data_IF_924563763565
#
_entry.id   IF_924563763565
#
_cell.length_a   1.000
_cell.length_b   1.000
_cell.length_c   1.000
_cell.angle_alpha   90.00
_cell.angle_beta   90.00
_cell.angle_gamma   90.00
#
_symmetry.space_group_name_H-M   'P 1'
#
loop_
_entity.id
_entity.type
_entity.pdbx_description
1 polymer ?
#
# COMPACT_ATOMS: atom_id res chain seq x y z
N UNK A 1 30.37 -43.53 4.78
CA UNK A 1 30.13 -42.62 6.20
C UNK A 1 30.33 -41.48 6.20
N UNK A 2 31.70 -40.75 4.91
CA UNK A 2 31.47 -39.03 4.97
C UNK A 2 30.26 -38.53 4.11
N UNK A 3 29.66 -38.84 3.87
CA UNK A 3 28.29 -38.08 3.06
C UNK A 3 27.54 -37.65 3.83
N UNK A 4 27.20 -37.93 5.01
CA UNK A 4 26.30 -37.17 6.11
C UNK A 4 27.01 -36.04 6.75
N UNK A 5 27.73 -35.55 6.38
CA UNK A 5 28.32 -34.22 7.30
C UNK A 5 28.59 -32.99 6.55
N UNK A 6 29.02 -33.51 5.27
CA UNK A 6 28.56 -32.17 4.20
C UNK A 6 27.00 -31.57 3.82
N UNK A 7 26.51 -32.73 4.28
CA UNK A 7 24.86 -32.73 3.81
C UNK A 7 24.92 -31.56 5.04
N UNK A 8 24.69 -32.03 6.25
CA UNK A 8 24.70 -31.22 7.54
C UNK A 8 25.61 -29.49 7.56
N UNK A 9 26.02 -29.68 7.05
CA UNK A 9 26.88 -28.08 7.22
C UNK A 9 26.10 -27.57 6.55
N UNK A 10 26.08 -27.68 4.68
CA UNK A 10 25.10 -26.86 3.91
C UNK A 10 23.33 -26.82 4.41
N UNK A 11 23.22 -27.67 5.19
CA UNK A 11 21.74 -27.58 6.18
C UNK A 11 21.90 -26.49 7.27
N UNK A 12 22.99 -26.54 7.92
CA UNK A 12 23.09 -25.33 9.03
C UNK A 12 23.50 -24.12 8.62
N UNK A 13 23.61 -24.12 7.26
CA UNK A 13 23.89 -22.83 6.86
C UNK A 13 23.02 -21.81 5.90
N UNK A 14 22.15 -23.30 5.37
CA UNK A 14 20.40 -22.65 5.06
C UNK A 14 19.82 -22.43 5.81
N UNK A 15 19.51 -22.91 6.78
CA UNK A 15 19.41 -22.40 8.21
C UNK A 15 18.93 -21.29 8.53
N UNK A 16 20.41 -20.89 8.80
CA UNK A 16 20.80 -19.87 8.83
C UNK A 16 20.38 -18.37 8.27
N UNK A 17 20.69 -18.64 6.99
CA UNK A 17 20.60 -17.86 5.74
C UNK A 17 19.09 -17.67 5.89
N UNK A 18 18.08 -18.44 6.15
CA UNK A 18 16.75 -18.77 6.31
C UNK A 18 16.04 -17.31 7.85
N UNK A 19 16.73 -17.97 8.78
CA UNK A 19 16.53 -17.48 9.98
C UNK A 19 16.63 -15.97 9.94
N UNK A 20 18.19 -15.59 9.03
CA UNK A 20 18.79 -14.39 8.94
C UNK A 20 17.71 -13.25 8.37
N UNK A 21 17.28 -13.68 6.98
CA UNK A 21 16.22 -13.69 5.80
C UNK A 21 14.95 -13.33 6.86
N UNK A 22 14.64 -14.42 7.56
CA UNK A 22 13.22 -14.15 8.61
C UNK A 22 13.78 -12.73 9.29
N UNK A 23 14.64 -13.09 10.20
CA UNK A 23 14.88 -11.99 11.11
C UNK A 23 15.03 -10.72 10.47
N UNK A 24 15.72 -10.78 9.41
CA UNK A 24 16.07 -9.31 8.55
C UNK A 24 14.84 -8.76 8.32
N UNK A 25 13.45 -9.75 7.86
CA UNK A 25 12.27 -9.29 7.20
C UNK A 25 11.48 -9.05 8.44
N UNK A 26 11.94 -9.46 9.54
CA UNK A 26 11.21 -9.27 10.95
C UNK A 26 11.92 -7.98 12.05
N UNK A 27 13.36 -7.66 11.48
CA UNK A 27 14.12 -6.87 11.82
C UNK A 27 13.94 -5.45 11.21
N UNK A 28 13.97 -5.59 10.21
CA UNK A 28 13.55 -4.16 9.13
C UNK A 28 12.18 -3.52 9.88
N UNK A 29 12.36 -3.22 11.20
CA UNK A 29 11.29 -2.40 12.12
C UNK A 29 11.57 -0.92 11.29
N UNK A 30 11.12 -0.84 10.16
CA UNK A 30 10.14 0.52 9.33
C UNK A 30 8.94 0.43 10.23
N UNK A 31 8.86 1.13 10.83
CA UNK A 31 7.66 1.81 11.57
C UNK A 31 6.10 1.90 10.51
N UNK A 32 5.94 0.86 10.45
CA UNK A 32 4.34 0.72 9.42
C UNK A 32 3.83 1.49 9.67
N UNK A 33 3.38 2.55 10.33
CA UNK A 33 1.93 3.43 10.14
C UNK A 33 1.56 3.17 8.52
N UNK A 34 -0.14 2.79 9.05
CA UNK A 34 -0.98 2.93 7.67
C UNK A 34 -1.06 3.98 6.91
N UNK A 35 -0.53 3.54 5.10
CA UNK A 35 0.23 4.14 4.28
C UNK A 35 -0.22 5.37 4.48
N UNK A 36 0.24 6.47 4.17
CA UNK A 36 -0.07 8.04 4.70
C UNK A 36 -0.41 8.70 3.19
N UNK A 37 -1.61 8.98 3.32
CA UNK A 37 -1.85 9.70 2.09
C UNK A 37 -2.26 11.02 1.77
N UNK A 38 -1.99 11.76 1.26
CA UNK A 38 -2.92 13.36 1.09
C UNK A 38 -3.28 13.27 -0.44
N UNK A 39 -4.52 14.15 0.16
CA UNK A 39 -5.48 14.09 -1.53
C UNK A 39 -5.56 15.47 -1.93
N UNK A 40 -5.18 15.79 -3.05
CA UNK A 40 -5.25 17.20 -3.59
C UNK A 40 -5.83 17.46 -4.37
N UNK A 41 -7.50 18.39 -4.52
CA UNK A 41 -7.99 18.74 -5.58
C UNK A 41 -7.70 19.73 -6.12
N UNK A 42 -6.92 20.20 -7.45
CA UNK A 42 -6.76 21.24 -8.34
C UNK A 42 -7.68 21.54 -9.38
N UNK A 43 -8.56 22.29 -9.05
CA UNK A 43 -9.75 22.66 -10.15
C UNK A 43 -8.95 24.21 -10.54
N UNK A 44 -8.87 24.21 -12.04
CA UNK A 44 -8.61 25.22 -12.91
C UNK A 44 -9.49 25.79 -13.69
N UNK A 45 -9.75 27.12 -13.57
CA UNK A 45 -10.82 27.41 -14.40
C UNK A 45 -10.91 29.34 -14.85
N UNK A 46 -10.86 29.72 -15.84
CA UNK A 46 -10.71 31.21 -16.32
C UNK A 46 -9.51 31.95 -15.57
N UNK A 47 -8.19 31.76 -15.65
CA UNK A 47 -7.06 32.29 -15.07
C UNK A 47 -7.15 31.87 -13.78
N UNK A 48 -7.90 31.45 -12.78
CA UNK A 48 -7.89 30.94 -11.42
C UNK A 48 -7.79 29.73 -11.35
N UNK A 49 -6.90 29.20 -9.89
CA UNK A 49 -6.30 27.83 -9.54
C UNK A 49 -7.06 28.00 -8.00
N UNK A 50 -7.81 26.69 -7.91
CA UNK A 50 -8.37 26.14 -6.70
C UNK A 50 -7.67 25.17 -6.17
N UNK A 51 -7.01 24.87 -5.29
CA UNK A 51 -6.56 23.91 -4.33
C UNK A 51 -7.71 23.86 -3.45
N UNK A 52 -8.34 22.22 -2.88
CA UNK A 52 -8.37 21.40 -2.19
C UNK A 52 -7.28 20.53 -1.37
N UNK A 53 -6.61 20.56 -0.45
CA UNK A 53 -5.49 19.89 0.33
C UNK A 53 -6.21 19.00 1.28
N UNK A 54 -6.27 17.72 1.60
CA UNK A 54 -6.67 17.01 2.67
C UNK A 54 -5.72 16.29 3.04
N UNK A 55 -5.22 16.47 4.32
CA UNK A 55 -3.99 16.18 4.77
C UNK A 55 -4.26 15.16 6.46
N UNK A 56 -4.14 14.14 6.76
CA UNK A 56 -4.83 13.34 7.75
C UNK A 56 -3.90 13.76 9.21
N UNK A 57 -4.84 14.12 9.88
CA UNK A 57 -4.20 14.71 11.00
C UNK A 57 -3.31 13.91 11.97
N UNK A 58 -3.48 12.65 12.45
CA UNK A 58 -2.55 11.70 12.69
C UNK A 58 -1.15 12.15 12.18
N UNK A 59 -0.76 11.78 10.50
CA UNK A 59 0.29 12.48 10.20
C UNK A 59 1.12 13.55 10.55
N UNK A 60 0.15 14.43 10.78
CA UNK A 60 0.87 16.01 10.69
C UNK A 60 1.18 15.74 12.08
N UNK A 61 0.32 15.47 13.57
CA UNK A 61 0.65 14.99 14.71
C UNK A 61 2.10 14.40 14.52
N UNK A 62 2.93 13.40 14.35
CA UNK A 62 3.87 12.77 14.25
C UNK A 62 4.92 13.97 13.52
N UNK A 63 4.99 14.82 12.98
CA UNK A 63 5.88 16.00 12.53
C UNK A 63 5.52 17.07 13.04
N UNK A 64 4.40 17.50 13.87
CA UNK A 64 4.05 19.03 14.44
C UNK A 64 3.79 18.95 15.99
N UNK A 65 3.52 17.41 16.72
CA UNK A 65 3.05 17.25 18.25
C UNK A 65 1.70 18.16 18.37
N UNK A 66 0.90 17.66 17.29
CA UNK A 66 -0.50 18.01 17.20
C UNK A 66 -1.64 18.08 18.65
N UNK A 67 -1.49 17.08 19.40
CA UNK A 67 -1.33 16.04 20.55
C UNK A 67 -0.58 16.74 21.79
N UNK A 68 -1.00 17.91 22.29
CA UNK A 68 -0.50 18.93 23.00
C UNK A 68 -0.17 18.18 24.37
N UNK A 69 -1.05 17.57 24.76
CA UNK A 69 -0.95 16.74 26.36
C UNK A 69 -0.76 15.16 26.21
N UNK A 70 -0.47 14.72 25.15
CA UNK A 70 0.24 13.16 24.62
C UNK A 70 -0.89 12.15 25.39
N UNK A 71 -2.11 12.79 25.13
CA UNK A 71 -3.44 11.37 25.84
C UNK A 71 -3.51 10.65 24.53
N UNK A 72 -2.95 11.05 23.33
CA UNK A 72 -3.23 10.14 22.21
C UNK A 72 -4.60 9.90 21.48
N UNK A 73 -5.73 11.67 21.88
CA UNK A 73 -6.39 11.49 21.23
C UNK A 73 -6.38 13.30 20.99
N UNK A 74 -6.56 13.54 19.72
CA UNK A 74 -6.57 14.74 18.99
C UNK A 74 -7.69 15.50 18.94
N UNK A 75 -7.88 16.47 19.80
CA UNK A 75 -9.07 17.44 20.24
C UNK A 75 -8.87 18.50 19.17
N UNK A 76 -10.45 19.14 18.95
CA UNK A 76 -10.74 20.58 18.39
C UNK A 76 -9.94 21.51 18.73
N UNK A 77 -9.94 21.75 20.58
CA UNK A 77 -8.74 22.78 20.84
C UNK A 77 -7.54 22.59 20.38
N UNK A 78 -6.86 21.30 20.29
CA UNK A 78 -5.17 21.33 20.05
C UNK A 78 -5.05 21.32 18.69
N UNK A 79 -5.76 20.93 17.38
CA UNK A 79 -6.28 21.22 16.22
C UNK A 79 -6.17 23.04 15.83
N UNK A 80 -6.89 23.21 16.49
CA UNK A 80 -7.04 25.23 16.78
C UNK A 80 -5.88 25.49 16.76
N UNK A 81 -5.13 25.00 18.22
CA UNK A 81 -3.93 25.94 18.28
C UNK A 81 -2.76 25.28 17.17
N UNK A 82 -2.43 24.51 17.12
CA UNK A 82 -1.78 24.30 16.03
C UNK A 82 -1.83 24.73 14.48
N UNK A 83 -3.01 25.08 14.45
CA UNK A 83 -3.74 25.41 12.54
C UNK A 83 -2.37 25.87 12.12
N UNK A 84 -2.05 27.56 12.67
CA UNK A 84 -1.14 28.09 12.02
C UNK A 84 0.62 27.16 11.36
N UNK A 85 0.75 26.24 12.53
CA UNK A 85 2.19 25.41 11.95
C UNK A 85 1.44 24.25 11.09
N UNK A 86 0.28 24.16 11.11
CA UNK A 86 -0.42 22.77 9.91
C UNK A 86 -0.28 23.54 8.35
N UNK A 87 -0.45 24.86 8.63
CA UNK A 87 -0.59 25.94 7.65
C UNK A 87 0.69 26.04 6.33
N UNK A 88 1.54 26.30 7.51
CA UNK A 88 2.78 27.36 7.44
C UNK A 88 3.95 25.81 6.71
N UNK A 89 3.66 24.56 7.56
CA UNK A 89 4.31 23.23 7.26
C UNK A 89 3.84 22.52 5.88
N UNK A 90 2.53 22.92 5.72
CA UNK A 90 1.90 21.97 4.08
C UNK A 90 2.32 23.15 2.78
N UNK A 91 2.25 24.73 2.84
CA UNK A 91 2.68 25.56 2.66
C UNK A 91 3.88 25.54 2.09
N UNK A 92 4.76 25.13 2.68
CA UNK A 92 6.32 25.28 2.28
C UNK A 92 6.34 24.11 1.38
N UNK A 93 5.54 23.30 1.19
CA UNK A 93 5.46 21.33 0.80
C UNK A 93 4.65 21.27 -0.86
N UNK A 94 4.13 22.25 -1.02
CA UNK A 94 3.93 22.33 -2.56
C UNK A 94 3.66 23.90 -3.09
N UNK A 95 4.08 23.18 -4.26
CA UNK A 95 4.29 24.03 -6.06
C UNK A 95 3.74 23.84 -6.79
N UNK A 96 3.36 24.87 -7.39
CA UNK A 96 2.75 24.92 -8.61
C UNK A 96 2.95 25.92 -9.06
N UNK A 97 3.66 25.27 -10.58
CA UNK A 97 4.81 26.13 -11.50
C UNK A 97 4.11 27.14 -11.77
N UNK A 98 4.49 28.72 -11.99
CA UNK A 98 3.75 29.62 -12.35
C UNK A 98 2.56 30.26 -11.42
N UNK A 99 2.32 29.72 -10.06
CA UNK A 99 1.21 29.65 -9.04
C UNK A 99 1.44 30.17 -8.08
N UNK A 100 1.33 31.31 -7.16
CA UNK A 100 1.60 31.64 -6.01
C UNK A 100 0.00 31.10 -4.97
N UNK A 101 0.37 29.63 -3.97
CA UNK A 101 -0.78 29.66 -3.62
C UNK A 101 -1.57 30.64 -2.33
N UNK A 102 -2.29 30.66 -2.24
CA UNK A 102 -2.38 31.80 -1.13
C UNK A 102 -3.92 31.04 -0.04
N UNK A 103 -3.51 30.91 0.96
CA UNK A 103 -4.89 30.22 2.05
C UNK A 103 -6.26 31.18 1.69
N UNK A 104 -6.85 30.73 2.09
CA UNK A 104 -8.51 30.70 1.58
C UNK A 104 -9.34 30.45 2.54
N UNK A 105 -8.92 29.25 3.11
CA UNK A 105 -10.17 28.54 3.91
C UNK A 105 -9.45 27.46 4.46
N UNK A 106 -9.94 26.46 5.53
CA UNK A 106 -9.33 25.98 6.69
C UNK A 106 -10.31 24.98 6.84
N UNK A 107 -10.63 24.08 6.69
CA UNK A 107 -11.14 22.89 7.88
C UNK A 107 -11.07 21.82 8.36
N UNK A 108 -12.16 20.51 9.23
CA UNK A 108 -12.20 19.50 9.61
C UNK A 108 -12.56 18.75 8.55
N UNK A 109 -12.47 17.49 8.15
CA UNK A 109 -13.24 16.61 7.70
C UNK A 109 -12.90 15.41 8.38
N UNK A 110 -14.26 14.74 9.03
CA UNK A 110 -13.75 13.35 9.38
C UNK A 110 -14.68 12.28 8.69
N UNK A 111 -13.45 11.56 8.13
CA UNK A 111 -13.59 10.18 7.36
C UNK A 111 -13.44 8.61 7.95
N UNK A 112 -14.03 7.76 6.74
CA UNK A 112 -14.13 6.59 7.00
C UNK A 112 -12.56 5.95 8.00
N UNK A 113 -11.34 6.36 7.63
CA UNK A 113 -10.07 6.36 8.41
C UNK A 113 -9.54 6.98 9.11
N UNK A 114 -10.21 8.10 9.49
CA UNK A 114 -9.40 9.51 10.34
C UNK A 114 -10.30 11.01 10.27
N UNK A 115 -9.75 11.49 10.75
CA UNK A 115 -9.50 13.47 10.65
C UNK A 115 -8.69 13.66 10.12
N UNK A 116 -9.11 14.42 9.15
CA UNK A 116 -7.86 14.79 8.24
C UNK A 116 -7.95 16.73 8.07
N UNK A 117 -6.95 17.57 8.36
CA UNK A 117 -7.11 18.85 8.11
C UNK A 117 -7.34 19.40 6.42
N UNK A 118 -8.09 19.82 6.11
CA UNK A 118 -8.51 20.50 4.76
C UNK A 118 -8.45 21.69 4.44
N UNK A 119 -7.06 22.26 4.02
CA UNK A 119 -6.47 23.74 3.20
C UNK A 119 -7.13 23.68 1.71
N UNK A 120 -7.76 24.82 2.40
CA UNK A 120 -8.21 25.54 0.34
C UNK A 120 -7.19 26.61 0.14
N UNK A 121 -6.77 26.46 -0.98
CA UNK A 121 -5.63 27.35 -1.63
C UNK A 121 -6.17 27.98 -2.42
N UNK A 122 -6.36 29.30 -3.05
CA UNK A 122 -6.25 30.06 -4.56
C UNK A 122 -5.33 30.92 -4.88
N UNK A 123 -5.15 30.40 -6.32
CA UNK A 123 -3.49 31.33 -6.94
C UNK A 123 -4.86 32.03 -8.26
N UNK A 124 -4.50 33.29 -8.45
CA UNK A 124 -5.03 34.46 -9.71
C UNK A 124 -3.88 33.84 -11.02
N UNK A 125 -3.95 32.59 -11.00
CA UNK A 125 -2.90 31.77 -12.12
C UNK A 125 -3.25 31.36 -13.58
N UNK A 126 -2.89 30.99 -14.66
CA UNK A 126 -3.01 29.91 -15.59
C UNK A 126 -2.56 28.66 -15.42
N UNK A 127 -3.00 27.74 -15.25
CA UNK A 127 -2.69 26.30 -14.85
C UNK A 127 -1.79 26.22 -16.12
N UNK A 128 -0.53 25.86 -16.41
CA UNK A 128 0.02 25.21 -17.60
C UNK A 128 0.19 24.48 -17.88
N UNK A 129 0.10 23.62 -19.32
CA UNK A 129 0.26 21.83 -19.46
C UNK A 129 0.99 21.61 -20.69
N UNK A 130 1.57 20.95 -20.30
CA UNK A 130 1.75 20.26 -18.59
C UNK A 130 1.83 20.82 -17.33
N UNK A 131 1.43 20.42 -16.23
CA UNK A 131 0.99 21.20 -14.96
C UNK A 131 2.68 20.80 -14.50
N UNK A 132 3.73 21.23 -14.08
CA UNK A 132 4.48 21.01 -13.07
C UNK A 132 3.89 21.44 -11.38
N UNK A 133 3.98 20.46 -10.63
CA UNK A 133 3.72 20.41 -9.52
C UNK A 133 4.90 19.68 -8.29
N UNK A 134 6.09 20.66 -7.42
CA UNK A 134 6.33 19.77 -6.33
C UNK A 134 5.50 19.57 -5.24
N UNK A 135 5.84 18.47 -4.72
CA UNK A 135 5.42 18.19 -3.35
C UNK A 135 6.17 17.83 -2.67
N UNK A 136 6.53 17.91 -1.60
CA UNK A 136 7.43 17.50 -0.39
C UNK A 136 7.02 17.09 1.06
N UNK A 137 5.47 16.80 0.77
CA UNK A 137 4.49 16.65 2.37
C UNK A 137 5.40 15.40 2.91
N UNK A 138 5.81 15.38 4.24
CA UNK A 138 6.49 14.20 5.17
C UNK A 138 7.84 13.63 4.35
N UNK A 139 8.29 14.17 3.36
CA UNK A 139 9.42 14.05 2.50
C UNK A 139 10.63 13.60 4.14
N UNK A 140 10.65 14.18 4.56
CA UNK A 140 12.14 13.94 5.47
C UNK A 140 11.81 12.85 7.00
N UNK A 141 10.29 12.47 6.77
CA UNK A 141 9.87 11.83 7.50
C UNK A 141 9.31 10.57 7.53
N UNK A 142 8.41 10.38 6.26
CA UNK A 142 7.90 9.44 5.47
C UNK A 142 7.90 9.15 4.11
N UNK A 143 8.97 8.58 3.52
CA UNK A 143 9.16 8.42 2.30
C UNK A 143 8.02 7.59 1.57
N UNK A 144 7.39 7.33 2.16
CA UNK A 144 6.73 6.28 1.68
C UNK A 144 5.12 6.69 1.50
N UNK A 145 5.17 8.23 2.05
CA UNK A 145 3.97 9.09 1.68
C UNK A 145 3.87 9.25 0.75
N UNK A 146 2.27 9.64 -0.12
CA UNK A 146 1.45 10.04 -0.89
C UNK A 146 0.96 11.10 -1.25
N UNK A 147 0.67 11.76 -2.22
CA UNK A 147 -0.15 13.13 -2.85
C UNK A 147 -1.13 12.28 -3.63
N UNK A 148 -2.38 12.03 -3.79
CA UNK A 148 -3.04 11.85 -4.39
C UNK A 148 -3.71 12.72 -4.98
N UNK A 149 -2.87 13.27 -6.26
CA UNK A 149 -3.84 14.08 -7.27
C UNK A 149 -4.96 14.32 -8.32
N UNK A 150 -6.01 15.07 -8.27
CA UNK A 150 -6.94 15.37 -9.08
C UNK A 150 -6.89 16.63 -9.77
N UNK A 151 -6.46 16.84 -11.11
CA UNK A 151 -6.05 18.30 -11.56
C UNK A 151 -7.24 18.19 -13.06
N UNK A 152 -8.53 19.37 -12.43
CA UNK A 152 -9.63 19.36 -13.45
C UNK A 152 -9.36 20.26 -13.85
N UNK A 153 -9.45 20.71 -15.23
CA UNK A 153 -9.62 22.38 -16.14
C UNK A 153 -10.32 22.64 -16.65
N UNK A 154 -10.90 23.79 -17.62
CA UNK A 154 -11.86 24.46 -18.17
C UNK A 154 -12.08 23.26 -19.24
N UNK A 155 -13.71 22.66 -19.74
CA UNK A 155 -13.62 21.68 -20.45
C UNK A 155 -13.89 20.40 -20.09
N UNK A 156 -13.90 20.22 -18.85
CA UNK A 156 -13.94 18.78 -18.32
C UNK A 156 -12.63 18.28 -18.16
N UNK A 157 -11.74 18.26 -18.70
CA UNK A 157 -10.27 17.39 -18.83
C UNK A 157 -9.91 16.99 -17.42
N UNK A 158 -9.59 15.65 -16.77
CA UNK A 158 -9.70 15.47 -15.86
C UNK A 158 -7.74 14.56 -16.16
N UNK A 159 -7.26 15.05 -14.78
CA UNK A 159 -6.11 14.27 -15.25
C UNK A 159 -5.94 13.74 -13.34
N UNK A 160 -5.42 12.39 -13.46
CA UNK A 160 -5.03 11.78 -12.18
C UNK A 160 -2.96 11.55 -12.22
N UNK A 161 -2.93 11.70 -10.91
CA UNK A 161 -1.57 11.35 -10.66
C UNK A 161 -1.54 11.07 -9.09
N UNK A 162 -0.20 10.48 -8.51
CA UNK A 162 0.33 10.28 -7.84
C UNK A 162 1.54 10.58 -7.55
N UNK A 163 1.86 11.77 -6.79
CA UNK A 163 2.53 12.70 -6.19
C UNK A 163 3.69 11.77 -4.74
N UNK A 164 4.56 11.97 -5.45
CA UNK A 164 5.50 11.42 -5.00
C UNK A 164 6.48 12.19 -3.93
N UNK A 165 7.06 12.39 -2.22
CA UNK A 165 7.90 13.24 -1.81
C UNK A 165 8.75 13.43 -2.45
N UNK A 166 9.44 14.73 -2.44
CA UNK A 166 10.84 14.81 -3.50
C UNK A 166 11.01 14.94 -4.68
N UNK A 167 9.54 14.56 -5.45
CA UNK A 167 9.71 14.48 -6.73
C UNK A 167 8.98 15.77 -6.97
N UNK A 168 9.12 16.44 -8.31
CA UNK A 168 8.83 17.49 -9.11
C UNK A 168 8.19 16.83 -10.16
N UNK A 169 6.70 16.80 -10.13
CA UNK A 169 5.80 15.39 -11.41
C UNK A 169 5.17 16.72 -12.37
N UNK A 170 5.05 16.10 -13.61
CA UNK A 170 4.52 16.67 -14.45
C UNK A 170 2.74 16.14 -14.66
N UNK A 171 1.97 16.88 -14.73
CA UNK A 171 0.41 16.45 -15.00
C UNK A 171 -0.17 16.94 -15.92
N UNK A 172 -0.90 15.86 -16.58
CA UNK A 172 -1.58 16.02 -18.15
C UNK A 172 -1.01 16.94 -19.15
N UNK A 173 0.17 16.06 -19.15
CA UNK A 173 0.79 15.95 -20.19
C UNK A 173 -0.57 14.73 -21.46
N UNK A 174 -0.96 15.60 -22.63
CA UNK A 174 -1.45 14.64 -23.72
C UNK A 174 -0.58 13.75 -24.10
N UNK A 175 -0.93 12.14 -24.03
CA UNK A 175 -0.74 11.34 -24.92
C UNK A 175 -0.16 11.81 -26.51
N UNK A 176 1.50 12.33 -26.04
CA UNK A 176 1.59 12.60 -27.78
C UNK A 176 2.10 11.56 -28.10
N UNK A 177 1.74 11.04 -29.00
CA UNK A 177 2.28 9.62 -29.87
C UNK A 177 3.65 10.18 -29.96
N UNK A 178 4.49 9.08 -29.37
CA UNK A 178 6.02 9.66 -29.63
C UNK A 178 5.94 8.35 -31.11
N UNK A 179 5.74 9.11 -32.14
CA UNK A 179 6.23 8.45 -33.32
C UNK A 179 6.97 9.04 -33.58
N UNK A 180 8.73 9.14 -33.80
CA UNK A 180 9.45 10.05 -34.32
C UNK A 180 10.39 11.23 -33.67
N UNK A 181 11.77 10.61 -33.22
CA UNK A 181 12.36 12.14 -32.75
C UNK A 181 13.80 11.10 -32.82
N UNK A 182 14.32 11.84 -33.87
CA UNK A 182 16.22 10.89 -34.12
C UNK A 182 16.78 11.55 -33.54
N UNK A 183 17.72 11.41 -32.63
CA UNK A 183 18.98 11.96 -31.80
C UNK A 183 19.33 13.29 -32.36
N UNK A 184 19.50 13.91 -31.53
CA UNK A 184 20.67 14.96 -31.94
C UNK A 184 21.31 14.97 -30.13
N UNK A 185 22.73 15.02 -30.49
CA UNK A 185 23.91 15.31 -29.34
C UNK A 185 24.04 17.11 -29.30
N UNK A 186 23.69 17.73 -27.99
CA UNK A 186 24.39 18.67 -27.87
C UNK A 186 24.61 19.06 -26.47
N UNK A 187 26.20 18.88 -26.75
CA UNK A 187 26.45 19.42 -25.30
C UNK A 187 26.20 20.83 -25.27
N UNK A 188 26.11 21.38 -23.59
CA UNK A 188 26.57 21.98 -22.29
C UNK A 188 26.81 21.85 -20.84
N UNK A 189 27.50 22.15 -20.60
CA UNK A 189 28.17 21.71 -19.47
C UNK A 189 27.72 22.66 -17.79
N UNK A 190 27.69 22.43 -17.01
CA UNK A 190 28.01 22.74 -15.50
C UNK A 190 26.51 23.32 -14.98
N UNK A 191 26.29 22.73 -13.58
CA UNK A 191 26.40 23.54 -12.47
C UNK A 191 24.90 23.20 -12.21
N UNK A 192 24.18 22.71 -11.02
CA UNK A 192 22.74 22.55 -10.74
C UNK A 192 22.91 21.36 -10.44
N UNK A 193 21.80 20.38 -9.47
CA UNK A 193 21.61 18.88 -9.39
C UNK A 193 19.63 19.23 -9.90
N UNK A 194 19.57 19.45 -11.09
CA UNK A 194 17.95 19.20 -10.79
C UNK A 194 17.63 18.00 -11.60
N UNK A 195 17.37 17.71 -10.05
CA UNK A 195 16.42 16.84 -10.44
C UNK A 195 15.52 16.54 -11.32
N UNK A 196 15.69 15.45 -12.03
CA UNK A 196 14.85 15.15 -13.75
C UNK A 196 13.36 15.11 -13.44
N UNK A 197 12.37 15.87 -13.68
CA UNK A 197 10.92 15.98 -13.87
C UNK A 197 10.79 14.66 -14.27
N UNK A 198 9.68 13.63 -13.52
CA UNK A 198 9.37 12.51 -13.90
C UNK A 198 8.41 12.81 -14.92
N UNK A 199 8.68 11.93 -16.24
CA UNK A 199 7.63 12.24 -16.89
C UNK A 199 6.13 11.72 -16.39
N UNK A 200 5.24 12.03 -16.84
CA UNK A 200 3.62 11.36 -16.39
C UNK A 200 4.10 9.81 -16.56
N UNK A 201 3.77 8.88 -15.48
CA UNK A 201 3.28 7.66 -15.53
C UNK A 201 2.40 7.04 -16.43
N UNK A 202 2.47 6.48 -17.24
CA UNK A 202 1.17 5.99 -17.97
C UNK A 202 -0.02 5.15 -17.00
N UNK A 203 0.83 4.61 -15.98
CA UNK A 203 0.20 3.85 -15.17
C UNK A 203 0.53 4.04 -13.85
N UNK A 204 -0.47 4.98 -13.38
CA UNK A 204 0.03 5.32 -11.62
C UNK A 204 -0.46 4.25 -10.82
N UNK A 205 -1.74 3.95 -11.15
CA UNK A 205 -2.75 2.84 -10.23
C UNK A 205 -1.65 1.61 -10.39
N UNK A 206 -1.05 0.95 -11.14
CA UNK A 206 -0.62 0.03 -11.36
C UNK A 206 0.81 -0.06 -10.34
N UNK A 207 1.32 0.78 -9.99
CA UNK A 207 2.51 0.86 -9.33
C UNK A 207 2.17 1.30 -7.64
N UNK A 208 1.05 1.75 -7.48
CA UNK A 208 0.08 1.96 -6.37
C UNK A 208 -0.41 0.39 -5.66
N UNK A 209 -0.88 -0.26 -6.60
CA UNK A 209 -1.27 -1.48 -6.24
C UNK A 209 -0.57 -2.92 -6.28
N UNK A 210 0.96 -2.41 -6.83
CA UNK A 210 1.95 -3.45 -6.43
C UNK A 210 2.42 -3.25 -4.67
N UNK A 211 2.73 -1.72 -4.80
CA UNK A 211 3.29 -0.85 -3.77
C UNK A 211 2.08 -1.33 -2.18
N UNK A 212 1.09 -1.06 -2.66
CA UNK A 212 -0.07 -1.58 -1.64
C UNK A 212 0.00 -2.75 -0.89
N UNK A 213 0.34 -4.21 -1.80
CA UNK A 213 0.84 -5.33 -1.32
C UNK A 213 1.80 -5.28 -0.69
N UNK A 214 2.95 -4.96 -1.27
CA UNK A 214 4.09 -4.94 -0.45
C UNK A 214 4.48 -4.27 1.07
N UNK A 215 3.78 -2.91 0.56
CA UNK A 215 3.89 -2.64 2.31
C UNK A 215 2.26 -2.78 2.94
N UNK A 216 1.68 -3.56 2.28
CA UNK A 216 0.36 -4.21 3.04
C UNK A 216 0.36 -5.37 4.36
N UNK A 217 1.61 -4.95 5.46
CA UNK A 217 1.47 -5.63 6.45
C UNK A 217 0.75 -6.63 6.27
N UNK A 218 -0.74 -6.89 6.64
CA UNK A 218 -1.54 -7.59 6.87
C UNK A 218 -2.10 -8.77 5.28
N UNK A 219 -1.98 -8.02 4.31
CA UNK A 219 -1.62 -8.79 3.16
C UNK A 219 -0.29 -9.58 3.04
N UNK A 220 1.08 -9.68 2.83
CA UNK A 220 2.17 -9.94 3.05
C UNK A 220 1.84 -11.18 4.23
N UNK A 221 1.30 -10.81 5.44
CA UNK A 221 1.03 -12.17 6.01
C UNK A 221 0.14 -13.00 6.41
N UNK A 222 -1.07 -12.78 5.59
CA UNK A 222 -2.05 -13.84 4.71
C UNK A 222 -1.48 -14.38 3.99
N UNK A 223 -0.52 -13.86 2.67
CA UNK A 223 0.26 -14.52 1.95
C UNK A 223 0.76 -15.12 2.09
N UNK A 224 1.92 -15.01 3.08
CA UNK A 224 2.77 -15.91 3.59
C UNK A 224 2.04 -17.16 4.72
N UNK A 225 0.92 -16.90 4.99
CA UNK A 225 0.29 -18.24 5.82
C UNK A 225 -0.04 -19.01 4.31
N UNK A 226 -0.71 -18.48 3.28
CA UNK A 226 -1.12 -19.53 2.17
C UNK A 226 0.38 -20.05 1.82
N UNK A 227 1.46 -19.44 1.78
CA UNK A 227 2.71 -19.89 1.20
C UNK A 227 3.51 -21.08 1.76
N UNK A 228 3.17 -21.09 3.52
CA UNK A 228 4.28 -21.98 4.31
C UNK A 228 4.23 -23.37 3.55
N UNK A 229 2.56 -24.09 3.78
CA UNK A 229 2.48 -25.26 3.25
C UNK A 229 2.71 -25.37 1.41
N UNK A 230 2.83 -24.36 0.74
CA UNK A 230 2.20 -24.20 -0.48
C UNK A 230 3.66 -25.62 -1.29
N UNK A 231 4.75 -25.75 -0.61
CA UNK A 231 5.67 -26.93 -1.33
C UNK A 231 5.80 -28.40 -0.32
N UNK A 232 4.68 -28.47 0.47
CA UNK A 232 4.19 -30.02 1.39
C UNK A 232 2.75 -30.05 0.77
N UNK A 233 2.55 -31.31 0.57
CA UNK A 233 0.94 -32.05 0.37
C UNK A 233 0.82 -32.74 1.69
N UNK A 234 0.19 -32.86 2.69
CA UNK A 234 -0.94 -33.32 3.23
C UNK A 234 -1.12 -35.00 2.95
N UNK A 235 -0.65 -36.03 3.15
CA UNK A 235 -0.68 -37.55 3.24
C UNK A 235 -1.25 -38.10 4.09
N UNK A 236 -1.94 -39.64 4.21
CA UNK A 236 -2.05 -40.50 5.49
C UNK A 236 -1.19 -40.63 5.82
N UNK A 237 0.26 -40.79 5.50
CA UNK A 237 1.60 -40.78 5.96
C UNK A 237 2.26 -40.05 6.70
N UNK A 238 1.84 -39.12 6.71
CA UNK A 238 2.69 -37.50 6.86
C UNK A 238 2.65 -36.19 5.95
N UNK A 239 3.70 -35.27 6.09
CA UNK A 239 3.21 -34.86 5.36
C UNK A 239 4.57 -34.66 4.00
N UNK A 240 4.85 -34.78 2.73
CA UNK A 240 5.33 -34.68 1.60
C UNK A 240 5.99 -33.85 0.84
N UNK A 241 7.09 -33.71 0.67
CA UNK A 241 7.57 -32.46 -0.18
C UNK A 241 6.79 -32.93 -1.98
N UNK A 242 6.50 -31.79 -2.36
CA UNK A 242 6.27 -31.96 -3.62
C UNK A 242 7.62 -31.86 -4.39
N UNK A 243 6.98 -32.80 -5.81
CA UNK A 243 8.31 -33.14 -6.53
C UNK A 243 8.78 -32.38 -7.51
N UNK A 244 8.28 -31.18 -7.97
CA UNK A 244 8.22 -30.62 -8.82
C UNK A 244 7.79 -28.75 -8.49
N UNK A 245 8.56 -27.48 -8.63
CA UNK A 245 8.09 -26.25 -8.77
C UNK A 245 6.84 -25.93 -8.95
N UNK A 246 6.20 -26.48 -9.93
CA UNK A 246 5.35 -25.92 -10.59
C UNK A 246 3.64 -26.61 -9.76
N UNK A 247 4.03 -27.72 -8.87
CA UNK A 247 2.97 -28.45 -8.59
C UNK A 247 2.56 -27.51 -6.95
N UNK A 248 3.82 -27.10 -7.05
CA UNK A 248 3.73 -25.82 -5.45
C UNK A 248 3.04 -24.19 -5.60
N UNK A 249 3.87 -23.46 -7.31
CA UNK A 249 3.30 -22.67 -7.88
C UNK A 249 1.74 -22.16 -8.25
N UNK A 250 1.55 -23.70 -8.98
CA UNK A 250 -0.05 -23.36 -9.40
C UNK A 250 -0.97 -23.37 -9.01
N UNK A 251 -1.34 -24.38 -7.71
CA UNK A 251 -2.41 -24.10 -6.96
C UNK A 251 -2.00 -22.44 -5.81
N UNK A 252 -1.16 -22.55 -5.66
CA UNK A 252 -1.19 -20.89 -4.80
C UNK A 252 -1.42 -19.72 -5.51
N UNK A 253 -1.16 -20.13 -7.12
CA UNK A 253 -1.32 -18.69 -7.74
C UNK A 253 -3.00 -18.97 -8.08
N UNK A 254 -3.11 -20.09 -8.71
CA UNK A 254 -5.00 -19.91 -8.39
C UNK A 254 -5.71 -19.43 -7.04
N UNK A 255 -5.16 -19.72 -5.99
CA UNK A 255 -5.90 -19.38 -4.65
C UNK A 255 -5.41 -17.55 -4.28
N UNK A 256 -4.36 -17.05 -5.06
CA UNK A 256 -4.38 -15.50 -4.89
C UNK A 256 -5.30 -14.95 -6.17
N UNK A 257 -5.00 -15.49 -6.91
CA UNK A 257 -5.94 -14.99 -8.28
C UNK A 257 -7.46 -14.98 -7.42
N UNK A 258 -8.09 -16.22 -6.87
CA UNK A 258 -9.39 -15.62 -6.38
C UNK A 258 -9.07 -15.04 -5.58
N UNK A 259 -8.04 -14.85 -4.41
CA UNK A 259 -8.33 -13.43 -3.41
C UNK A 259 -8.42 -12.74 -4.17
N UNK A 260 -7.58 -12.14 -5.44
CA UNK A 260 -7.56 -10.50 -6.13
C UNK A 260 -8.88 -10.58 -6.76
N UNK A 261 -9.61 -11.63 -7.11
CA UNK A 261 -11.04 -11.30 -7.95
C UNK A 261 -11.70 -10.92 -6.47
N UNK A 262 -11.81 -11.46 -5.57
CA UNK A 262 -12.75 -11.14 -4.63
C UNK A 262 -12.90 -9.87 -3.80
N UNK A 263 -11.35 -9.54 -3.72
CA UNK A 263 -10.85 -8.37 -2.82
C UNK A 263 -11.21 -7.10 -4.08
N UNK A 264 -11.19 -7.72 -5.55
CA UNK A 264 -11.59 -6.37 -6.60
C UNK A 264 -13.23 -6.40 -6.61
N UNK A 265 -14.04 -6.82 -6.04
CA UNK A 265 -15.30 -6.85 -5.98
C UNK A 265 -15.76 -6.21 -4.68
N UNK A 266 -15.44 -6.14 -3.96
CA UNK A 266 -15.97 -5.62 -2.88
C UNK A 266 -15.12 -4.19 -2.92
N UNK A 267 -13.52 -3.60 -3.30
CA UNK A 267 -13.14 -2.81 -3.63
C UNK A 267 -13.83 -1.96 -4.36
N UNK A 268 -14.66 -2.77 -5.75
CA UNK A 268 -15.65 -2.22 -6.52
C UNK A 268 -16.87 -1.35 -6.01
N UNK A 269 -17.44 -2.60 -5.08
CA UNK A 269 -18.82 -1.98 -4.05
C UNK A 269 -18.47 -0.89 -3.30
N UNK A 270 -17.41 -0.89 -2.75
CA UNK A 270 -17.45 0.28 -1.38
C UNK A 270 -16.92 1.13 -2.12
N UNK A 271 -16.09 1.57 -3.11
CA UNK A 271 -15.85 2.19 -4.00
C UNK A 271 -16.67 2.93 -4.13
N UNK A 272 -17.85 2.25 -5.08
CA UNK A 272 -19.51 2.97 -5.79
C UNK A 272 -20.16 3.66 -4.50
N UNK A 273 -19.64 3.13 -3.70
CA UNK A 273 -20.67 3.69 -2.54
C UNK A 273 -21.96 2.82 -2.19
N UNK A 274 -22.06 1.74 -2.82
CA UNK A 274 -22.95 0.47 -2.69
C UNK A 274 -22.69 -0.03 -1.94
N UNK A 275 -22.10 -0.39 -0.74
CA UNK A 275 -21.88 -0.98 0.35
C UNK A 275 -20.86 -0.17 1.15
N UNK A 276 -20.89 0.39 2.31
CA UNK A 276 -19.83 0.75 3.44
C UNK A 276 -20.01 0.38 4.42
N UNK A 277 -18.56 -0.78 5.32
CA UNK A 277 -18.27 -1.04 6.07
C UNK A 277 -17.68 -0.10 7.18
N UNK A 278 -17.75 -0.20 8.37
CA UNK A 278 -16.82 0.97 9.65
C UNK A 278 -15.64 0.24 9.75
N UNK A 279 -14.63 0.83 9.68
CA UNK A 279 -13.58 0.39 9.26
C UNK A 279 -13.31 -0.71 11.18
N UNK A 280 -13.75 0.19 11.98
CA UNK A 280 -13.90 -0.43 13.37
C UNK A 280 -14.53 -2.18 13.15
N UNK A 281 -15.15 -2.52 12.11
CA UNK A 281 -15.73 -3.77 12.00
C UNK A 281 -14.77 -4.60 11.06
N UNK A 282 -13.82 -3.92 9.66
CA UNK A 282 -13.08 -4.59 8.79
C UNK A 282 -11.96 -4.87 9.18
N UNK A 283 -11.42 -3.91 10.05
CA UNK A 283 -9.77 -3.95 10.03
C UNK A 283 -9.23 -4.97 11.79
N UNK A 284 -10.89 -5.25 12.63
CA UNK A 284 -10.78 -6.64 13.09
C UNK A 284 -10.95 -8.07 12.42
N UNK A 285 -11.64 -7.89 11.15
CA UNK A 285 -12.18 -8.82 10.81
C UNK A 285 -10.97 -9.18 9.74
N UNK A 286 -10.07 -8.32 9.21
CA UNK A 286 -8.71 -8.73 8.11
C UNK A 286 -8.15 -9.47 9.57
N UNK A 287 -7.79 -8.94 10.81
CA UNK A 287 -6.97 -9.55 11.38
C UNK A 287 -7.24 -11.36 11.77
N UNK A 288 -8.72 -11.52 12.07
CA UNK A 288 -9.27 -12.72 12.30
C UNK A 288 -8.83 -13.85 10.78
N UNK A 289 -9.44 -13.16 9.66
CA UNK A 289 -8.53 -14.25 8.81
C UNK A 289 -7.32 -14.83 8.82
N UNK A 290 -6.48 -13.62 9.07
CA UNK A 290 -5.08 -14.37 9.27
C UNK A 290 -4.27 -14.92 10.26
N UNK A 291 -5.96 -14.89 11.25
CA UNK A 291 -5.36 -16.02 12.52
C UNK A 291 -6.30 -17.56 11.79
N UNK A 292 -7.26 -17.13 11.40
CA UNK A 292 -7.81 -18.56 10.74
C UNK A 292 -6.61 -19.12 9.83
N UNK A 293 -6.62 -18.44 8.60
CA UNK A 293 -5.92 -18.73 7.67
C UNK A 293 -4.31 -19.90 8.19
N UNK A 294 -3.51 -19.07 9.06
CA UNK A 294 -2.89 -19.62 9.95
C UNK A 294 -2.86 -21.08 10.72
N UNK A 295 -3.85 -20.78 11.33
CA UNK A 295 -4.65 -21.74 12.08
C UNK A 295 -4.97 -23.09 11.68
N UNK A 296 -5.34 -22.79 10.17
CA UNK A 296 -5.81 -23.65 9.32
C UNK A 296 -4.61 -24.75 8.66
N UNK A 297 -3.31 -23.65 8.55
CA UNK A 297 -1.84 -24.81 8.31
C UNK A 297 -1.77 -25.77 8.86
N UNK A 298 -1.97 -25.46 10.38
CA UNK A 298 -1.73 -26.57 11.49
C UNK A 298 -2.75 -27.57 11.82
N UNK A 299 -4.01 -27.18 11.90
CA UNK A 299 -5.00 -27.41 12.35
C UNK A 299 -6.01 -27.60 10.85
N UNK A 300 -6.51 -28.63 10.34
CA UNK A 300 -7.33 -28.48 8.77
C UNK A 300 -8.59 -27.81 9.40
N UNK A 301 -8.72 -26.61 9.79
CA UNK A 301 -10.44 -26.33 10.22
C UNK A 301 -11.36 -26.11 9.32
N UNK A 302 -11.09 -25.99 7.99
CA UNK A 302 -11.66 -26.00 7.16
C UNK A 302 -12.17 -27.22 6.10
N UNK A 303 -13.41 -27.34 6.07
CA UNK A 303 -13.65 -28.35 5.27
C UNK A 303 -13.86 -28.24 3.62
N UNK A 304 -13.70 -27.09 3.32
CA UNK A 304 -13.67 -26.53 2.01
C UNK A 304 -12.35 -26.20 1.48
N UNK A 305 -12.48 -25.82 -0.07
CA UNK A 305 -10.95 -25.61 -0.56
C UNK A 305 -10.42 -24.58 -0.37
N UNK A 306 -9.03 -24.36 -0.19
CA UNK A 306 -8.57 -23.31 -0.02
C UNK A 306 -8.79 -22.29 -0.64
N UNK A 307 -9.49 -21.82 -2.22
CA UNK A 307 -9.37 -20.96 -3.27
C UNK A 307 -10.90 -20.43 -2.41
N UNK A 308 -11.95 -21.19 -1.96
CA UNK A 308 -12.96 -20.81 -1.35
C UNK A 308 -13.09 -20.11 -0.84
N UNK A 309 -11.55 -20.43 0.27
CA UNK A 309 -11.69 -19.56 2.31
C UNK A 309 -11.15 -18.59 1.46
N UNK A 310 -9.71 -18.32 0.29
CA UNK A 310 -9.42 -17.86 0.20
C UNK A 310 -9.74 -16.57 -0.90
N UNK A 311 -11.14 -16.62 -1.19
CA UNK A 311 -12.06 -16.23 -2.01
C UNK A 311 -12.89 -15.26 -1.00
N UNK A 312 -13.25 -15.94 0.07
CA UNK A 312 -14.07 -15.14 1.14
C UNK A 312 -13.08 -14.66 2.10
N UNK A 313 -11.80 -14.64 2.01
CA UNK A 313 -11.15 -13.64 3.23
C UNK A 313 -10.68 -12.68 1.96
N UNK A 314 -10.74 -12.45 0.32
CA UNK A 314 -10.54 -11.55 -0.22
C UNK A 314 -11.61 -10.69 -0.35
N UNK A 315 -13.03 -10.96 0.10
CA UNK A 315 -14.37 -10.22 -0.02
C UNK A 315 -14.18 -9.56 1.31
N UNK A 316 -13.69 -9.46 2.14
CA UNK A 316 -13.13 -8.95 3.70
C UNK A 316 -12.14 -7.83 3.49
N UNK A 317 -10.86 -8.27 2.83
CA UNK A 317 -9.63 -7.42 2.89
C UNK A 317 -10.12 -6.12 1.66
N UNK A 318 -11.04 -6.50 0.69
CA UNK A 318 -11.35 -5.51 -0.15
C UNK A 318 -11.80 -3.98 0.67
N UNK A 319 -12.89 -4.21 1.18
CA UNK A 319 -13.12 -3.16 1.72
C UNK A 319 -12.26 -2.27 2.84
N UNK A 320 -10.60 -2.14 3.18
CA UNK A 320 -10.31 -2.12 3.29
C UNK A 320 -9.36 -0.78 3.00
N UNK A 321 -9.24 -0.85 1.76
CA UNK A 321 -8.51 0.16 0.85
C UNK A 321 -9.91 1.39 -0.02
N UNK A 322 -11.40 0.99 -0.05
CA UNK A 322 -12.31 1.30 -0.51
C UNK A 322 -12.34 3.58 -0.83
N UNK A 323 -11.72 3.64 0.61
CA UNK A 323 -11.87 5.17 1.01
C UNK A 323 -11.36 5.76 0.12
N UNK A 324 -10.11 5.29 -0.35
CA UNK A 324 -9.64 6.14 -0.87
C UNK A 324 -9.66 7.08 -2.51
N UNK A 325 -10.16 5.78 -2.69
CA UNK A 325 -10.46 5.87 -4.52
C UNK A 325 -11.96 6.63 -4.41
N UNK A 326 -12.91 6.52 -3.41
CA UNK A 326 -14.23 7.10 -3.49
C UNK A 326 -14.25 8.38 -3.35
N UNK A 327 -13.00 8.86 -2.85
CA UNK A 327 -12.72 10.36 -1.59
C UNK A 327 -12.29 11.23 -3.51
N UNK A 328 -11.73 10.60 -4.19
CA UNK A 328 -11.47 11.33 -5.58
C UNK A 328 -12.55 12.61 -6.16
N UNK A 329 -13.80 11.70 -6.39
CA UNK A 329 -14.72 11.90 -6.67
C UNK A 329 -14.74 11.92 -8.82
N UNK A 330 -14.21 11.18 -9.04
CA UNK A 330 -14.01 11.15 -10.55
C UNK A 330 -15.01 10.86 -11.42
N UNK A 331 -14.98 10.94 -12.64
CA UNK A 331 -16.08 10.57 -13.66
C UNK A 331 -15.68 8.80 -13.58
N UNK A 332 -17.30 7.75 -13.53
CA UNK A 332 -17.08 6.74 -14.01
C UNK A 332 -16.26 5.81 -14.61
N UNK A 333 -15.56 6.89 -16.05
CA UNK A 333 -14.54 5.92 -16.89
C UNK A 333 -13.16 5.87 -16.16
N UNK A 334 -12.77 6.95 -15.75
CA UNK A 334 -11.46 7.15 -14.80
C UNK A 334 -11.05 6.38 -13.71
N UNK A 335 -12.28 6.63 -12.91
CA UNK A 335 -12.46 5.92 -11.81
C UNK A 335 -12.42 4.27 -11.92
N UNK A 336 -13.56 3.82 -13.10
CA UNK A 336 -12.99 2.12 -13.37
C UNK A 336 -11.28 2.04 -14.32
N UNK A 337 -10.94 2.68 -14.66
CA UNK A 337 -9.90 2.42 -15.73
C UNK A 337 -8.74 2.76 -14.38
N UNK A 338 -8.84 3.85 -12.91
CA UNK A 338 -7.97 3.34 -12.23
C UNK A 338 -7.96 2.18 -11.36
N UNK A 339 -9.16 1.82 -11.28
CA UNK A 339 -9.53 0.35 -10.28
C UNK A 339 -9.11 -0.53 -10.53
N UNK A 340 -9.15 -0.96 -12.53
CA UNK A 340 -8.37 -1.48 -13.08
C UNK A 340 -7.27 -2.13 -12.95
N UNK A 341 -6.20 -0.81 -13.04
CA UNK A 341 -4.76 -0.44 -13.05
C UNK A 341 -4.25 -1.17 -11.30
N UNK A 342 -5.28 -0.72 -10.94
CA UNK A 342 -4.77 -0.60 -9.53
C UNK A 342 -4.94 -2.29 -8.61
N UNK A 343 -6.01 -2.82 -9.65
CA UNK A 343 -6.06 -4.17 -9.08
C UNK A 343 -5.02 -5.26 -9.99
N UNK A 344 -4.83 -4.50 -11.21
CA UNK A 344 -4.30 -5.49 -12.11
C UNK A 344 -2.37 -5.51 -11.06
N UNK A 345 -2.50 -4.48 -10.91
CA UNK A 345 -0.76 -4.04 -10.04
C UNK A 345 -0.59 -4.96 -8.54
N UNK A 346 -1.80 -4.69 -8.07
CA UNK A 346 -2.14 -6.37 -6.89
C UNK A 346 -1.76 -7.55 -7.23
N UNK A 347 -2.42 -8.01 -8.30
CA UNK A 347 -2.50 -8.94 -8.81
C UNK A 347 -0.74 -9.25 -9.31
N UNK A 348 -0.23 -8.73 -9.69
CA UNK A 348 1.30 -8.69 -10.53
C UNK A 348 2.39 -8.51 -9.41
N UNK A 349 2.03 -8.10 -8.15
CA UNK A 349 2.81 -7.99 -6.90
C UNK A 349 2.62 -9.18 -6.35
N UNK A 350 1.31 -9.35 -6.27
CA UNK A 350 1.45 -10.96 -5.63
C UNK A 350 1.87 -12.20 -6.09
N UNK A 351 1.77 -12.03 -7.45
CA UNK A 351 2.21 -13.32 -8.40
C UNK A 351 3.39 -13.34 -7.81
N UNK A 352 3.99 -12.42 -7.78
CA UNK A 352 6.16 -12.03 -7.90
C UNK A 352 6.22 -12.70 -7.02
N UNK A 353 5.95 -12.27 -5.43
CA UNK A 353 6.12 -12.75 -4.21
C UNK A 353 5.66 -14.08 -4.42
N UNK A 354 4.53 -15.15 -4.69
CA UNK A 354 4.49 -15.99 -4.78
C UNK A 354 5.23 -17.00 -5.52
N UNK A 355 5.73 -16.34 -6.57
CA UNK A 355 6.63 -17.01 -7.17
C UNK A 355 7.94 -17.25 -6.93
N UNK A 356 8.86 -16.19 -6.26
CA UNK A 356 9.88 -15.93 -5.36
C UNK A 356 10.34 -16.89 -4.25
N UNK A 357 8.99 -16.60 -3.50
CA UNK A 357 8.70 -17.16 -1.81
C UNK A 357 8.59 -18.96 -2.06
N UNK A 358 7.79 -19.26 -3.37
CA UNK A 358 8.02 -19.94 -3.36
C UNK A 358 8.66 -20.87 -3.78
N UNK A 359 9.49 -20.67 -4.24
CA UNK A 359 11.07 -20.88 -5.13
C UNK A 359 11.64 -21.02 -3.59
N UNK A 360 11.93 -20.28 -3.27
CA UNK A 360 12.62 -20.26 -1.69
C UNK A 360 12.32 -21.60 -1.22
N UNK A 361 10.93 -21.38 -0.41
CA UNK A 361 10.65 -22.66 0.19
C UNK A 361 10.89 -24.09 -0.60
N UNK A 362 10.93 -23.98 -2.19
CA UNK A 362 10.75 -25.45 -2.59
C UNK A 362 12.26 -25.87 -2.34
N UNK A 363 13.49 -24.95 -2.30
CA UNK A 363 14.74 -25.46 -2.08
C UNK A 363 14.57 -26.17 -0.57
N UNK A 364 13.91 -26.00 0.19
CA UNK A 364 13.54 -26.30 2.40
C UNK A 364 12.63 -27.28 2.13
N UNK A 365 12.18 -27.83 0.86
CA UNK A 365 10.92 -28.90 1.35
C UNK A 365 11.28 -30.35 1.51
N UNK A 366 12.90 -30.67 1.40
CA UNK A 366 13.27 -31.93 1.91
C UNK A 366 13.87 -31.91 3.12
N UNK A 367 14.05 -30.62 3.91
CA UNK A 367 14.02 -30.47 5.39
C UNK A 367 13.37 -31.16 6.31
N UNK A 368 13.59 -31.90 7.50
CA UNK A 368 13.24 -32.81 7.73
C UNK A 368 12.23 -32.07 8.90
N UNK A 369 13.19 -30.76 9.14
CA UNK A 369 12.36 -29.98 10.14
C UNK A 369 11.22 -29.00 9.62
N UNK A 370 10.98 -28.80 8.23
CA UNK A 370 10.35 -28.45 7.86
C UNK A 370 8.96 -27.92 8.14
N UNK A 371 8.40 -29.03 7.89
CA UNK A 371 6.95 -28.71 8.65
C UNK A 371 7.09 -28.17 10.35
N UNK A 372 7.64 -29.06 11.37
CA UNK A 372 7.49 -28.20 12.55
C UNK A 372 7.69 -26.97 12.63
N UNK A 373 9.17 -26.04 12.02
CA UNK A 373 9.61 -25.40 12.24
C UNK A 373 9.00 -24.30 11.43
N UNK A 374 9.34 -24.42 9.70
CA UNK A 374 8.57 -23.23 8.65
C UNK A 374 6.75 -23.18 9.11
N UNK A 375 6.13 -24.28 8.79
CA UNK A 375 5.06 -24.55 8.51
C UNK A 375 4.60 -24.27 10.57
N UNK A 376 4.87 -24.72 11.00
CA UNK A 376 4.28 -24.89 12.61
C UNK A 376 4.92 -23.83 13.06
N UNK A 377 5.67 -23.01 12.82
CA UNK A 377 6.15 -22.00 13.69
C UNK A 377 6.46 -20.47 12.86
N UNK A 378 6.13 -20.72 11.91
CA UNK A 378 5.67 -19.67 10.77
C UNK A 378 4.04 -19.13 11.43
N UNK A 379 3.46 -20.26 11.35
CA UNK A 379 1.83 -20.31 11.62
C UNK A 379 1.73 -19.56 13.28
N UNK A 380 2.48 -20.16 14.34
CA UNK A 380 2.16 -19.67 14.86
C UNK A 380 2.80 -18.24 15.62
N UNK A 381 4.00 -17.39 14.84
CA UNK A 381 4.21 -16.48 14.53
C UNK A 381 3.11 -15.33 14.26
N UNK A 382 2.72 -16.02 12.90
CA UNK A 382 1.33 -15.03 12.07
C UNK A 382 0.41 -14.90 13.13
N UNK A 383 -0.09 -16.09 13.66
CA UNK A 383 -1.50 -16.24 14.59
C UNK A 383 -1.02 -14.98 15.73
N UNK A 384 0.04 -14.96 16.75
CA UNK A 384 0.46 -14.16 17.64
C UNK A 384 0.29 -12.73 17.08
N UNK A 385 0.96 -12.56 15.90
CA UNK A 385 0.59 -11.13 15.53
C UNK A 385 -0.91 -10.86 15.15
N UNK A 386 -1.55 -11.48 14.53
CA UNK A 386 -2.60 -11.72 13.96
C UNK A 386 -3.43 -11.37 15.64
N UNK A 387 -3.40 -12.20 16.16
CA UNK A 387 -3.66 -11.98 17.79
C UNK A 387 -3.52 -10.60 18.34
N UNK A 388 -2.23 -9.76 17.93
CA UNK A 388 -1.91 -8.30 18.75
C UNK A 388 -2.54 -7.20 17.99
N UNK A 389 -2.87 -7.34 16.48
CA UNK A 389 -3.63 -6.39 15.84
C UNK A 389 -5.11 -6.41 16.30
N UNK A 390 -5.56 -7.90 16.18
CA UNK A 390 -6.96 -7.88 16.38
C UNK A 390 -7.37 -7.16 17.91
N UNK A 391 -6.46 -7.04 18.76
CA UNK A 391 -6.45 -6.41 20.38
C UNK A 391 -6.14 -4.88 19.81
N UNK A 392 -5.43 -4.67 19.36
CA UNK A 392 -5.40 -3.28 19.00
C UNK A 392 -6.05 -2.44 18.03
N UNK A 393 -7.01 -3.25 17.33
CA UNK A 393 -8.05 -3.04 16.33
C UNK A 393 -9.00 -2.70 17.04
N UNK A 394 -9.70 -3.54 18.27
CA UNK A 394 -10.39 -3.60 19.10
C UNK A 394 -10.68 -2.68 20.11
N UNK A 395 -9.56 -2.47 20.48
CA UNK A 395 -9.29 -1.49 21.91
C UNK A 395 -8.65 -0.53 21.53
N UNK A 396 -8.62 -0.40 20.27
CA UNK A 396 -7.93 1.45 19.92
C UNK A 396 -6.93 1.57 20.47
N UNK A 397 -5.82 0.58 20.91
CA UNK A 397 -4.32 0.97 21.25
C UNK A 397 -3.66 0.71 20.55
N UNK A 398 -2.17 0.74 20.50
CA UNK A 398 -0.80 0.74 19.73
C UNK A 398 -0.04 -0.10 20.56
N UNK A 399 -0.16 -1.34 20.03
CA UNK A 399 1.06 -2.22 20.69
C UNK A 399 2.49 -2.41 20.17
N UNK A 400 2.08 -2.63 18.84
CA UNK A 400 2.81 -2.87 17.93
C UNK A 400 3.98 -1.96 17.29
N UNK A 401 4.99 -1.51 16.85
CA UNK A 401 5.70 -0.69 16.37
C UNK A 401 5.22 -0.27 14.57
N UNK A 402 4.21 -0.82 14.05
CA UNK A 402 4.15 -1.08 12.50
C UNK A 402 2.74 -1.92 12.42
#
# INVERSE_FOLDING_TARGET
>A
MRCSESARVRWRAAARIFVGVWLALVAGGVAAHKASDAYLQIAASAGRLEVRWDIALRDLDVVLDVDGDADGKLTWGEVRAAWPRIESYALQRLAIEGCALAPVGRGLERRSDGAYAVLRLRSACTLAQPARIAYGLFADVDPTHRGIAKVQRDGGEIALSVLEPRASMVVGAAAASAVGATSDVATAAAGGGAHAAAGPKRWPFFAEGIRHIVTGYDHMLFLLCLLLPSVVRRTASGRQPVAQLRDAVWPVAGIVTAFTVAHSITLCLAALNLVSLSPAVIEPAIAVTIVLAALDNVLPIFPVRRVVVAFVFGLVHGFGFASVLAELGLPRADFAWALFQFNLGIEAGQLAIVVLATTALFALRRWRAYAPVVVGGGSAAAIAIGVVWLIERTANVSILPF
#
